data_IF_100415322074
#
_entry.id   IF_100415322074
#
_cell.length_a   1.000
_cell.length_b   1.000
_cell.length_c   1.000
_cell.angle_alpha   90.00
_cell.angle_beta   90.00
_cell.angle_gamma   90.00
#
_symmetry.space_group_name_H-M   'P 1'
#
loop_
_entity.id
_entity.type
_entity.pdbx_description
1 polymer ?
#
# COMPACT_ATOMS: atom_id res chain seq x y z
N UNK A 1 -12.74 -0.15 -40.46
CA UNK A 1 -12.79 0.65 -39.21
C UNK A 1 -11.87 1.85 -38.73
N UNK A 2 -12.46 2.51 -38.28
CA UNK A 2 -11.30 3.76 -37.17
C UNK A 2 -11.92 3.49 -35.94
N UNK A 3 -10.52 3.56 -35.00
CA UNK A 3 -11.05 3.91 -33.47
C UNK A 3 -10.07 4.82 -33.35
N UNK A 4 -11.12 5.88 -33.08
CA UNK A 4 -10.53 7.65 -32.65
C UNK A 4 -10.40 7.52 -31.06
N UNK A 5 -9.13 7.18 -30.39
CA UNK A 5 -8.67 7.33 -29.28
C UNK A 5 -8.68 8.92 -28.46
N UNK A 6 -9.75 9.16 -27.64
CA UNK A 6 -9.30 10.65 -26.65
C UNK A 6 -9.19 10.49 -25.55
N UNK A 7 -8.41 11.22 -25.07
CA UNK A 7 -7.84 11.68 -23.47
C UNK A 7 -8.48 13.20 -23.34
N UNK A 8 -9.02 13.02 -22.39
CA UNK A 8 -9.28 14.24 -21.59
C UNK A 8 -9.81 15.27 -23.01
N UNK A 9 -10.91 14.97 -24.01
CA UNK A 9 -11.15 15.60 -25.01
C UNK A 9 -9.49 15.80 -25.57
N UNK A 10 -8.49 15.31 -25.91
CA UNK A 10 -7.72 15.38 -26.71
C UNK A 10 -7.42 14.03 -27.73
N UNK A 11 -7.38 13.69 -29.12
CA UNK A 11 -7.31 13.18 -30.00
C UNK A 11 -5.82 12.27 -30.17
N UNK A 12 -5.64 11.25 -29.14
CA UNK A 12 -4.26 10.69 -28.13
C UNK A 12 -3.32 9.21 -29.34
N UNK A 13 -4.62 8.87 -30.07
CA UNK A 13 -4.57 7.48 -31.04
C UNK A 13 -5.29 7.38 -31.91
N UNK A 14 -5.23 7.15 -33.19
CA UNK A 14 -6.05 6.41 -34.57
C UNK A 14 -5.74 5.63 -34.86
N UNK A 15 -6.08 3.98 -34.52
CA UNK A 15 -6.28 2.34 -35.91
C UNK A 15 -7.44 2.54 -36.30
N UNK A 16 -6.53 2.71 -37.68
CA UNK A 16 -7.36 2.15 -39.03
C UNK A 16 -7.15 0.74 -39.40
N UNK A 17 -8.69 0.16 -39.64
CA UNK A 17 -8.43 -1.18 -40.45
C UNK A 17 -9.41 -0.95 -41.66
N UNK A 18 -8.30 -1.10 -42.72
CA UNK A 18 -9.24 -1.02 -44.01
C UNK A 18 -10.19 -2.27 -43.99
N UNK A 19 -10.24 -3.82 -43.83
CA UNK A 19 -11.36 -4.13 -43.30
C UNK A 19 -11.19 -5.18 -42.71
N UNK A 20 -11.95 -5.78 -41.92
CA UNK A 20 -12.36 -6.38 -41.10
C UNK A 20 -13.17 -7.84 -41.94
N UNK A 21 -12.54 -9.08 -41.99
CA UNK A 21 -13.75 -9.84 -42.27
C UNK A 21 -15.17 -10.62 -41.69
N UNK A 22 -15.82 -10.89 -42.25
CA UNK A 22 -17.25 -11.40 -41.57
C UNK A 22 -16.65 -12.40 -40.62
N UNK A 23 -17.20 -12.65 -39.18
CA UNK A 23 -16.89 -12.85 -38.18
C UNK A 23 -15.36 -12.77 -37.92
N UNK A 24 -14.59 -11.95 -38.07
CA UNK A 24 -13.51 -12.13 -37.92
C UNK A 24 -12.95 -10.50 -36.71
N UNK A 25 -11.68 -10.44 -36.25
CA UNK A 25 -11.28 -10.22 -34.98
C UNK A 25 -10.34 -9.47 -35.07
N UNK A 26 -10.36 -7.96 -35.18
CA UNK A 26 -9.18 -6.81 -35.08
C UNK A 26 -8.79 -6.91 -33.59
N UNK A 27 -7.51 -6.17 -33.20
CA UNK A 27 -7.22 -5.94 -32.03
C UNK A 27 -6.02 -5.27 -31.81
N UNK A 28 -6.63 -3.67 -30.98
CA UNK A 28 -5.50 -2.75 -30.98
C UNK A 28 -5.18 -3.00 -29.17
N UNK A 29 -3.63 -2.50 -29.41
CA UNK A 29 -3.30 -2.34 -27.79
C UNK A 29 -2.88 -0.76 -27.64
N UNK A 30 -3.35 -0.06 -26.59
CA UNK A 30 -3.11 1.43 -25.94
C UNK A 30 -2.77 1.13 -24.58
N UNK A 31 -1.32 1.95 -24.52
CA UNK A 31 -1.05 2.03 -23.11
C UNK A 31 -1.48 3.73 -23.24
N UNK A 32 -1.83 3.91 -21.55
CA UNK A 32 -2.48 5.32 -21.61
C UNK A 32 -2.03 5.45 -19.98
N UNK A 33 -2.04 6.16 -19.56
CA UNK A 33 -1.43 6.76 -18.31
C UNK A 33 -1.99 8.70 -18.04
N UNK A 34 -3.35 7.89 -17.05
CA UNK A 34 -3.66 9.39 -16.21
C UNK A 34 -2.92 10.71 -16.36
N UNK A 35 -3.23 11.89 -16.78
CA UNK A 35 -1.78 12.93 -16.62
C UNK A 35 -2.32 13.98 -15.86
N UNK A 36 -4.26 14.57 -15.26
CA UNK A 36 -4.76 15.21 -14.64
C UNK A 36 -4.61 14.78 -13.01
N UNK A 37 -4.29 15.33 -12.00
CA UNK A 37 -4.69 15.37 -10.38
C UNK A 37 -6.06 15.28 -10.12
N UNK A 38 -6.83 14.87 -10.96
CA UNK A 38 -8.70 14.52 -10.63
C UNK A 38 -8.79 14.23 -12.14
N UNK A 39 -10.46 13.91 -12.85
CA UNK A 39 -10.66 13.36 -13.07
C UNK A 39 -10.27 13.24 -14.91
N UNK A 40 -9.92 11.93 -15.08
CA UNK A 40 -9.08 11.35 -16.14
C UNK A 40 -10.41 10.48 -16.97
N UNK A 41 -10.28 11.33 -18.32
CA UNK A 41 -11.64 10.39 -19.04
C UNK A 41 -10.98 10.21 -20.56
N UNK A 42 -10.82 8.48 -20.88
CA UNK A 42 -10.51 7.68 -21.89
C UNK A 42 -11.91 7.78 -23.20
N UNK A 43 -12.28 8.47 -23.53
CA UNK A 43 -13.04 7.82 -24.90
C UNK A 43 -12.59 6.81 -26.10
N UNK A 44 -12.84 6.37 -26.23
CA UNK A 44 -12.38 5.22 -27.94
C UNK A 44 -13.93 4.85 -28.52
N UNK A 45 -13.64 5.74 -29.50
CA UNK A 45 -15.01 5.87 -30.64
C UNK A 45 -14.36 4.64 -31.62
N UNK A 46 -15.28 3.93 -31.87
CA UNK A 46 -15.16 2.65 -32.64
C UNK A 46 -16.41 3.13 -33.76
N UNK A 47 -15.80 3.50 -35.21
CA UNK A 47 -16.96 3.81 -36.25
C UNK A 47 -16.56 3.01 -37.45
N UNK A 48 -17.52 2.62 -38.36
CA UNK A 48 -17.32 2.09 -39.62
C UNK A 48 -17.76 2.73 -40.83
N UNK A 49 -17.46 2.95 -42.30
CA UNK A 49 -17.55 3.39 -43.30
C UNK A 49 -18.04 2.05 -43.72
N UNK A 50 -19.64 1.68 -43.46
CA UNK A 50 -20.29 0.56 -43.07
C UNK A 50 -21.00 0.77 -43.98
N UNK A 51 -21.76 -0.41 -45.32
CA UNK A 51 -23.04 0.09 -45.52
C UNK A 51 -24.45 -0.63 -45.38
N UNK A 52 -24.56 -0.31 -43.78
CA UNK A 52 -25.77 -0.88 -42.94
C UNK A 52 -26.88 0.22 -43.54
N UNK A 53 -28.37 -0.69 -43.05
CA UNK A 53 -29.20 0.42 -43.35
C UNK A 53 -29.26 1.06 -42.19
N UNK A 54 -28.71 0.62 -40.87
CA UNK A 54 -29.37 1.15 -39.76
C UNK A 54 -27.72 2.36 -39.25
N UNK A 55 -28.03 3.23 -39.60
CA UNK A 55 -26.36 4.28 -39.21
C UNK A 55 -25.72 4.18 -37.84
N UNK A 56 -27.00 4.00 -36.78
CA UNK A 56 -26.40 3.89 -35.40
C UNK A 56 -25.59 2.51 -35.27
N UNK A 57 -25.79 1.70 -36.07
CA UNK A 57 -25.04 0.31 -35.68
C UNK A 57 -23.22 0.72 -36.31
N UNK A 58 -22.95 2.02 -36.48
CA UNK A 58 -21.59 2.13 -37.55
C UNK A 58 -21.10 2.89 -36.26
N UNK A 59 -21.13 3.17 -35.56
CA UNK A 59 -20.32 3.92 -34.24
C UNK A 59 -20.79 3.13 -33.00
N UNK A 60 -19.53 2.89 -32.06
CA UNK A 60 -19.85 2.39 -30.65
C UNK A 60 -19.07 3.62 -30.00
N UNK A 61 -18.86 3.79 -28.84
CA UNK A 61 -18.25 4.59 -27.98
C UNK A 61 -18.02 3.66 -26.45
N UNK A 62 -16.84 3.79 -25.82
CA UNK A 62 -16.42 2.70 -24.91
C UNK A 62 -15.74 4.49 -24.20
N UNK A 63 -16.59 4.50 -23.10
CA UNK A 63 -16.00 5.24 -21.82
C UNK A 63 -15.62 5.50 -20.94
N UNK A 64 -13.83 5.30 -20.46
CA UNK A 64 -13.12 5.04 -19.62
C UNK A 64 -12.70 6.02 -18.64
N UNK A 65 -13.28 5.93 -17.43
CA UNK A 65 -13.11 7.29 -16.44
C UNK A 65 -11.51 6.23 -15.01
N UNK A 66 -10.80 7.22 -14.56
CA UNK A 66 -10.17 6.88 -13.85
C UNK A 66 -10.20 8.78 -12.69
N UNK A 67 -9.73 8.79 -11.67
CA UNK A 67 -9.58 9.57 -10.49
C UNK A 67 -8.34 9.44 -9.68
N UNK A 68 -7.51 10.61 -10.13
CA UNK A 68 -6.34 10.97 -9.00
C UNK A 68 -6.59 11.69 -8.22
N UNK A 69 -6.34 11.91 -7.04
CA UNK A 69 -6.56 12.95 -6.34
C UNK A 69 -5.03 13.18 -5.26
N UNK A 70 -5.42 14.53 -4.65
CA UNK A 70 -4.18 15.20 -4.17
C UNK A 70 -4.76 16.43 -2.99
N UNK A 71 -4.66 16.44 -1.43
CA UNK A 71 -5.04 17.12 -0.65
C UNK A 71 -3.29 17.10 -0.06
N UNK A 72 -3.03 18.46 0.55
CA UNK A 72 -1.80 19.32 1.23
C UNK A 72 -2.92 19.74 2.67
N UNK A 73 -1.78 19.73 3.48
CA UNK A 73 -2.04 19.71 4.75
C UNK A 73 -0.75 20.40 5.11
N UNK A 74 -1.05 21.82 6.37
CA UNK A 74 0.14 22.62 6.31
C UNK A 74 0.22 23.17 7.48
N UNK A 75 0.62 22.70 8.83
CA UNK A 75 0.82 22.90 9.73
C UNK A 75 2.01 23.74 10.52
N UNK A 76 2.05 24.48 11.49
CA UNK A 76 3.53 25.17 12.05
C UNK A 76 3.65 23.95 13.35
N UNK A 77 5.23 23.68 13.43
CA UNK A 77 5.43 22.50 13.91
C UNK A 77 6.19 22.77 15.57
N UNK A 78 6.13 24.42 15.77
CA UNK A 78 6.41 24.77 17.32
C UNK A 78 5.44 24.84 18.31
N UNK A 79 5.97 24.21 19.29
CA UNK A 79 5.95 23.56 20.51
C UNK A 79 4.61 24.80 21.05
N UNK A 80 3.34 24.50 21.95
CA UNK A 80 2.47 25.30 22.13
C UNK A 80 2.62 25.11 23.39
N UNK A 81 2.60 26.34 24.06
CA UNK A 81 2.79 26.20 25.60
C UNK A 81 1.30 26.29 26.64
N UNK A 82 0.85 25.53 27.02
CA UNK A 82 -0.58 25.63 27.75
C UNK A 82 -0.37 25.91 29.35
N UNK A 83 -0.82 26.87 29.32
CA UNK A 83 -0.96 27.45 30.96
C UNK A 83 -2.21 26.87 31.79
N UNK A 84 -2.39 27.45 33.05
CA UNK A 84 -3.63 26.76 33.91
C UNK A 84 -4.94 26.73 33.24
N UNK A 85 -4.69 27.50 31.89
CA UNK A 85 -6.46 26.95 31.24
C UNK A 85 -6.04 25.70 30.48
N UNK A 86 -5.46 24.93 30.42
CA UNK A 86 -5.28 23.42 29.89
C UNK A 86 -5.71 22.96 28.11
N UNK A 87 -6.17 24.07 27.50
CA UNK A 87 -6.44 24.89 26.62
C UNK A 87 -5.73 24.83 25.46
N UNK A 88 -5.58 23.91 24.44
CA UNK A 88 -4.50 24.03 23.23
C UNK A 88 -5.59 24.85 22.34
N UNK A 89 -5.00 25.54 21.32
CA UNK A 89 -5.66 26.21 20.15
C UNK A 89 -4.73 26.44 19.23
N UNK A 90 -4.58 25.76 18.10
CA UNK A 90 -3.61 25.54 16.87
C UNK A 90 -4.53 25.76 15.46
N UNK A 91 -3.69 26.57 14.19
CA UNK A 91 -4.66 27.00 13.19
C UNK A 91 -3.59 25.81 12.56
N UNK A 92 -4.35 25.13 11.05
CA UNK A 92 -3.71 24.50 10.56
C UNK A 92 -4.29 24.95 9.10
N UNK A 93 -4.06 25.23 7.93
CA UNK A 93 -4.07 24.52 6.20
C UNK A 93 -4.45 23.76 6.13
N UNK A 94 -5.27 23.57 5.14
CA UNK A 94 -5.77 21.97 4.48
C UNK A 94 -6.07 22.28 2.99
N UNK A 95 -5.22 22.54 1.93
CA UNK A 95 -5.32 22.88 0.40
C UNK A 95 -5.72 22.08 -0.37
N UNK A 96 -6.61 21.82 -0.98
CA UNK A 96 -7.18 20.52 -2.36
C UNK A 96 -5.93 21.00 -3.47
N UNK A 97 -4.79 20.59 -3.80
CA UNK A 97 -3.98 20.43 -4.81
C UNK A 97 -4.42 20.05 -5.88
N UNK A 98 -5.83 19.02 -5.79
CA UNK A 98 -6.07 18.49 -7.15
C UNK A 98 -7.51 19.16 -7.69
N UNK A 99 -8.00 18.45 -8.87
CA UNK A 99 -8.48 19.33 -9.62
C UNK A 99 -9.92 18.47 -9.60
N UNK A 100 -10.30 18.07 -8.30
CA UNK A 100 -11.53 17.10 -8.19
C UNK A 100 -12.40 17.94 -6.55
N UNK A 101 -13.20 18.37 -6.29
CA UNK A 101 -14.50 18.84 -5.74
C UNK A 101 -13.69 17.58 -4.67
N UNK A 102 -13.77 17.88 -2.97
CA UNK A 102 -13.78 16.82 -2.22
C UNK A 102 -14.26 17.65 -0.79
N UNK A 103 -14.61 16.55 -0.02
CA UNK A 103 -15.61 16.61 1.37
C UNK A 103 -14.36 15.76 1.90
N UNK A 104 -13.56 16.82 3.20
CA UNK A 104 -12.75 16.53 3.72
C UNK A 104 -12.85 16.21 5.57
N UNK A 105 -12.64 14.96 6.14
CA UNK A 105 -13.32 14.53 7.03
C UNK A 105 -11.70 14.70 8.15
N UNK A 106 -11.57 15.19 9.91
CA UNK A 106 -10.72 15.02 10.27
C UNK A 106 -10.86 14.56 11.64
N UNK A 107 -9.74 13.62 12.12
CA UNK A 107 -10.00 12.70 12.86
C UNK A 107 -8.89 12.99 14.14
N UNK A 108 -9.11 12.44 15.20
CA UNK A 108 -7.63 11.97 16.12
C UNK A 108 -7.44 10.65 15.93
N UNK A 109 -5.89 10.92 15.62
CA UNK A 109 -4.82 9.41 15.60
C UNK A 109 -4.33 8.97 17.26
N UNK A 110 -4.87 7.75 17.88
CA UNK A 110 -4.00 7.54 18.76
C UNK A 110 -5.19 7.00 20.01
N UNK A 111 -4.58 6.01 20.88
CA UNK A 111 -5.49 6.04 21.80
C UNK A 111 -5.70 6.92 22.82
N UNK A 112 -4.38 7.72 23.21
CA UNK A 112 -4.27 8.30 24.36
C UNK A 112 -4.87 9.79 24.05
N UNK A 113 -5.66 10.00 23.29
CA UNK A 113 -6.86 11.36 23.06
C UNK A 113 -8.48 10.87 23.43
N UNK A 114 -8.58 9.90 23.52
CA UNK A 114 -9.86 9.54 23.40
C UNK A 114 -10.56 10.25 24.94
N UNK A 115 -10.05 10.69 25.47
CA UNK A 115 -10.73 11.74 26.70
C UNK A 115 -10.10 12.91 26.67
N UNK A 116 -9.44 13.19 25.99
CA UNK A 116 -9.07 15.24 25.31
C UNK A 116 -10.23 15.62 24.61
N UNK A 117 -10.96 16.43 25.36
CA UNK A 117 -12.13 16.96 24.25
C UNK A 117 -11.33 17.79 23.19
N UNK A 118 -10.95 16.43 22.14
CA UNK A 118 -10.21 17.33 20.70
C UNK A 118 -11.37 17.75 19.63
N UNK A 119 -11.57 19.27 19.26
CA UNK A 119 -12.48 19.70 18.32
C UNK A 119 -11.81 20.16 17.24
N UNK A 120 -12.74 19.96 15.77
CA UNK A 120 -11.85 20.75 14.55
C UNK A 120 -12.96 21.65 14.23
N UNK A 121 -12.29 22.49 14.01
CA UNK A 121 -13.54 23.64 13.02
C UNK A 121 -12.62 24.69 11.94
N UNK A 122 -13.58 24.39 10.82
CA UNK A 122 -14.72 23.55 10.26
C UNK A 122 -14.38 22.00 10.23
N UNK A 123 -15.08 20.70 10.30
CA UNK A 123 -14.83 19.86 10.10
C UNK A 123 -16.20 18.93 9.26
N UNK A 124 -15.65 18.15 8.18
CA UNK A 124 -16.54 17.71 7.49
C UNK A 124 -17.06 18.58 6.70
N UNK A 125 -15.65 19.51 5.64
CA UNK A 125 -16.17 20.26 5.06
C UNK A 125 -15.83 19.94 3.42
N UNK A 126 -16.50 20.70 2.78
CA UNK A 126 -16.13 20.61 0.60
C UNK A 126 -14.84 21.95 1.30
N UNK A 127 -14.15 20.88 0.00
CA UNK A 127 -12.89 21.74 -0.38
C UNK A 127 -12.82 22.03 -2.33
N UNK A 128 -12.96 22.99 -2.09
CA UNK A 128 -13.01 23.12 -4.15
C UNK A 128 -11.15 23.19 -4.75
N UNK A 129 -11.08 22.81 -6.25
CA UNK A 129 -9.71 22.43 -6.34
C UNK A 129 -9.14 23.77 -6.34
N UNK A 130 -7.46 23.92 -6.07
CA UNK A 130 -6.55 25.17 -5.55
C UNK A 130 -7.46 25.76 -4.32
N UNK A 131 -8.34 25.66 -3.45
CA UNK A 131 -8.57 26.33 -2.51
C UNK A 131 -8.16 25.71 -0.99
N UNK A 132 -7.47 26.58 -0.60
CA UNK A 132 -7.53 26.61 0.92
C UNK A 132 -8.45 26.93 2.00
N UNK A 133 -8.50 25.45 2.92
CA UNK A 133 -9.26 26.13 4.19
C UNK A 133 -8.61 26.08 5.47
N UNK A 134 -8.90 26.98 6.41
CA UNK A 134 -8.23 26.95 7.56
C UNK A 134 -9.11 25.90 8.15
N UNK A 135 -8.39 25.58 9.33
CA UNK A 135 -9.13 24.46 10.54
C UNK A 135 -8.21 25.04 11.51
N UNK A 136 -9.15 25.45 12.66
CA UNK A 136 -8.49 25.42 14.32
C UNK A 136 -8.78 23.91 15.06
N UNK A 137 -7.93 23.80 15.53
CA UNK A 137 -7.97 22.05 16.12
C UNK A 137 -8.08 23.34 18.07
N UNK A 138 -8.90 22.46 18.15
CA UNK A 138 -9.11 23.01 19.96
C UNK A 138 -9.21 21.37 20.73
N UNK A 139 -8.04 21.50 21.93
CA UNK A 139 -8.26 20.34 22.42
C UNK A 139 -8.18 20.97 24.25
N UNK A 140 -9.05 20.13 25.16
CA UNK A 140 -8.50 20.60 26.76
C UNK A 140 -7.93 19.36 27.44
N UNK A 141 -7.26 19.37 27.70
CA UNK A 141 -6.14 18.25 28.61
C UNK A 141 -7.33 18.24 29.45
N UNK A 142 -7.41 17.08 30.18
CA UNK A 142 -8.36 16.74 31.51
C UNK A 142 -7.03 16.45 32.31
N UNK A 143 -7.26 17.28 33.92
CA UNK A 143 -6.94 17.14 34.95
C UNK A 143 -5.95 16.23 35.72
N UNK A 144 -6.17 14.89 34.79
CA UNK A 144 -5.81 13.19 34.83
C UNK A 144 -4.30 13.69 34.80
N UNK A 145 -3.80 14.42 33.38
CA UNK A 145 -2.56 14.38 32.81
C UNK A 145 -1.94 14.94 34.05
N UNK A 146 -0.46 14.39 33.91
CA UNK A 146 0.59 15.47 34.77
C UNK A 146 1.20 16.73 34.15
N UNK A 147 1.76 17.75 35.01
CA UNK A 147 2.69 19.13 33.54
C UNK A 147 3.82 18.37 32.81
N UNK A 148 3.91 18.42 31.23
CA UNK A 148 4.47 17.86 30.67
C UNK A 148 4.64 17.90 29.16
N UNK A 149 5.73 17.34 28.35
CA UNK A 149 5.42 17.62 26.57
C UNK A 149 3.98 16.16 26.28
N UNK A 150 3.11 16.57 25.57
CA UNK A 150 1.93 16.22 24.78
C UNK A 150 2.27 16.13 23.84
N UNK A 151 2.28 15.12 22.48
CA UNK A 151 2.28 15.04 21.55
C UNK A 151 0.40 15.01 20.70
N UNK A 152 0.25 15.87 19.78
CA UNK A 152 -1.41 15.54 19.42
C UNK A 152 -1.07 15.38 18.21
N UNK A 153 -1.70 14.28 17.60
CA UNK A 153 -1.60 13.46 16.36
C UNK A 153 -2.64 13.48 15.59
N UNK A 154 -3.37 13.92 14.40
CA UNK A 154 -4.47 13.97 13.60
C UNK A 154 -4.58 13.62 12.05
N UNK A 155 -5.32 13.13 11.84
CA UNK A 155 -5.90 12.56 10.25
C UNK A 155 -6.53 13.30 9.64
N UNK A 156 -6.16 14.02 7.94
CA UNK A 156 -7.05 14.54 7.61
C UNK A 156 -7.50 13.71 6.36
N UNK A 157 -8.25 13.66 5.82
CA UNK A 157 -9.15 12.13 5.30
C UNK A 157 -9.93 12.88 4.42
N UNK A 158 -9.47 12.46 3.10
CA UNK A 158 -10.25 13.02 1.27
C UNK A 158 -11.44 11.40 1.63
N UNK A 159 -13.01 12.26 0.96
CA UNK A 159 -13.83 10.88 0.75
C UNK A 159 -13.29 10.17 -0.27
N UNK A 160 -12.30 10.59 -1.45
CA UNK A 160 -11.61 9.59 -2.42
C UNK A 160 -10.59 8.96 -2.00
N UNK A 161 -10.34 8.74 -0.43
CA UNK A 161 -8.96 7.50 0.22
C UNK A 161 -9.22 6.23 -0.21
N UNK A 162 -9.71 6.23 -1.36
CA UNK A 162 -9.26 4.66 -1.59
C UNK A 162 -7.65 3.73 -1.52
N UNK A 163 -7.61 3.40 -0.53
CA UNK A 163 -6.69 2.31 -0.20
C UNK A 163 -6.45 0.87 -1.51
N UNK A 164 -6.03 0.70 -2.48
CA UNK A 164 -5.79 -0.30 -3.10
C UNK A 164 -5.02 -1.10 -2.49
N UNK A 165 -5.27 -1.76 -1.88
CA UNK A 165 -4.27 -3.17 -1.15
C UNK A 165 -3.86 -4.02 -2.05
N UNK A 166 -3.05 -4.50 -2.38
CA UNK A 166 -2.36 -5.46 -3.35
C UNK A 166 -1.59 -6.62 -2.97
N UNK A 167 -1.91 -7.66 -2.58
CA UNK A 167 -0.91 -8.44 -2.19
C UNK A 167 -0.41 -8.99 -3.45
N UNK A 168 1.27 -8.84 -2.32
CA UNK A 168 2.52 -9.35 -3.34
C UNK A 168 3.03 -10.90 -2.86
N UNK A 169 2.34 -11.33 -1.64
CA UNK A 169 3.20 -12.53 -1.23
C UNK A 169 1.74 -13.05 -0.49
N UNK A 170 0.92 -14.22 -1.01
CA UNK A 170 -0.41 -15.11 -0.11
C UNK A 170 0.13 -15.49 0.91
N UNK A 171 -0.65 -15.89 2.00
CA UNK A 171 -0.49 -16.28 3.56
C UNK A 171 -0.05 -17.69 2.96
N UNK A 172 0.78 -18.01 3.75
CA UNK A 172 1.68 -19.36 3.26
C UNK A 172 0.94 -20.49 3.76
N UNK A 173 0.03 -20.24 5.16
CA UNK A 173 -1.21 -21.23 5.22
C UNK A 173 -2.01 -21.46 4.50
N UNK A 174 -2.66 -20.89 3.55
CA UNK A 174 -3.70 -21.27 3.12
C UNK A 174 -2.99 -21.79 1.59
N UNK A 175 -2.42 -20.88 1.45
CA UNK A 175 -1.70 -21.40 -0.44
C UNK A 175 -0.03 -21.75 -0.72
N UNK A 176 -0.38 -21.96 -1.47
CA UNK A 176 1.18 -22.94 -1.99
C UNK A 176 2.31 -21.88 -2.67
N UNK A 177 2.90 -21.65 -1.30
CA UNK A 177 4.17 -20.46 -1.65
C UNK A 177 5.61 -21.07 -1.88
N UNK A 178 6.42 -21.10 -3.04
CA UNK A 178 7.28 -21.67 -3.43
C UNK A 178 8.31 -20.77 -2.35
N UNK A 179 9.45 -21.37 -2.19
CA UNK A 179 10.75 -20.80 -1.04
C UNK A 179 12.17 -21.66 -1.71
N UNK A 180 13.09 -20.73 -1.64
CA UNK A 180 13.96 -21.28 -1.39
C UNK A 180 14.62 -21.63 0.20
N UNK A 181 15.46 -23.02 0.91
CA UNK A 181 15.64 -22.82 1.79
C UNK A 181 16.72 -23.62 2.02
N UNK A 182 16.96 -24.00 2.95
CA UNK A 182 18.31 -24.65 3.64
C UNK A 182 18.35 -24.03 4.76
N UNK A 183 19.21 -25.23 6.02
CA UNK A 183 19.17 -25.65 7.18
C UNK A 183 20.61 -25.88 7.85
N UNK A 184 20.56 -25.56 8.82
CA UNK A 184 22.49 -25.62 9.61
C UNK A 184 22.30 -27.17 9.95
N UNK A 185 23.63 -27.42 10.09
CA UNK A 185 23.93 -28.92 10.78
C UNK A 185 23.75 -28.52 12.26
N UNK A 186 22.81 -29.17 12.84
CA UNK A 186 22.56 -28.67 14.52
C UNK A 186 22.90 -27.27 14.47
N UNK A 187 23.34 -27.01 16.09
CA UNK A 187 22.46 -25.64 17.04
C UNK A 187 23.86 -24.37 16.33
N UNK A 188 23.99 -24.40 15.56
CA UNK A 188 25.09 -23.89 15.01
C UNK A 188 24.78 -22.64 13.69
N UNK A 189 24.55 -21.28 13.80
CA UNK A 189 24.02 -20.78 12.21
C UNK A 189 24.81 -21.31 11.18
N UNK A 190 24.19 -21.38 10.22
CA UNK A 190 25.06 -21.75 8.88
C UNK A 190 25.72 -20.21 8.17
N UNK A 191 25.78 -19.20 8.53
CA UNK A 191 26.23 -17.91 8.18
C UNK A 191 26.55 -17.49 9.64
N UNK A 192 28.14 -16.53 9.29
CA UNK A 192 28.00 -15.74 10.37
C UNK A 192 28.17 -14.25 10.16
N UNK A 193 27.32 -13.72 9.23
CA UNK A 193 26.56 -12.82 8.62
C UNK A 193 25.14 -12.58 7.88
N UNK A 194 25.42 -11.18 7.31
CA UNK A 194 24.00 -11.13 6.64
C UNK A 194 23.90 -11.30 4.90
N UNK A 195 24.81 -11.69 4.60
CA UNK A 195 24.81 -11.39 2.96
C UNK A 195 24.16 -12.87 2.61
N UNK A 196 23.61 -13.24 2.99
CA UNK A 196 22.28 -14.44 2.49
C UNK A 196 21.35 -13.68 2.53
N UNK A 197 20.97 -12.38 2.75
CA UNK A 197 19.89 -11.94 3.30
C UNK A 197 19.82 -10.92 1.56
N UNK A 198 20.93 -10.33 1.17
CA UNK A 198 20.86 -9.94 0.23
C UNK A 198 20.14 -10.39 -1.13
N UNK A 199 19.53 -9.46 -2.13
CA UNK A 199 19.31 -10.06 -3.73
C UNK A 199 20.05 -10.62 -4.40
N UNK A 200 21.46 -9.97 -4.45
CA UNK A 200 22.55 -11.20 -5.17
C UNK A 200 23.31 -11.86 -4.49
N UNK A 201 22.47 -12.19 -3.53
CA UNK A 201 23.17 -13.93 -3.24
C UNK A 201 22.61 -15.12 -3.57
N UNK A 202 23.86 -15.94 -4.33
CA UNK A 202 23.60 -17.36 -4.60
C UNK A 202 23.40 -18.44 -4.08
N UNK A 203 22.17 -18.45 -4.27
CA UNK A 203 21.45 -19.82 -3.23
C UNK A 203 20.64 -20.76 -4.05
N UNK A 204 21.48 -20.78 -5.41
CA UNK A 204 21.44 -22.19 -5.70
C UNK A 204 21.81 -23.39 -5.30
N UNK A 205 22.92 -23.19 -4.34
CA UNK A 205 22.71 -24.82 -3.11
C UNK A 205 21.60 -24.92 -2.35
N UNK A 206 20.70 -24.32 -2.18
CA UNK A 206 19.78 -24.70 -1.61
C UNK A 206 18.68 -25.43 -2.13
N UNK A 207 17.72 -25.55 -1.51
CA UNK A 207 16.52 -26.48 -1.61
C UNK A 207 15.17 -25.56 -1.94
N UNK A 208 14.74 -26.40 -3.17
CA UNK A 208 13.19 -26.01 -2.90
C UNK A 208 12.15 -25.95 -2.03
N UNK A 209 11.41 -25.54 -1.48
CA UNK A 209 10.06 -25.83 -0.38
C UNK A 209 9.39 -24.88 -0.12
N UNK A 210 8.14 -25.20 0.39
CA UNK A 210 6.88 -24.27 -0.22
C UNK A 210 6.70 -23.95 1.95
N UNK A 211 5.57 -22.87 2.18
CA UNK A 211 5.11 -22.69 3.54
C UNK A 211 4.18 -23.87 3.39
N UNK A 212 3.32 -23.88 4.58
CA UNK A 212 3.73 -24.13 5.49
C UNK A 212 5.46 -24.72 6.65
N UNK A 213 6.20 -23.95 7.00
CA UNK A 213 7.59 -24.43 7.20
C UNK A 213 6.87 -25.29 9.04
N UNK A 214 7.67 -26.18 9.12
CA UNK A 214 8.22 -26.55 10.53
C UNK A 214 8.90 -27.54 10.75
N UNK A 215 9.64 -27.59 11.95
CA UNK A 215 10.77 -28.69 12.61
C UNK A 215 10.25 -29.84 13.49
N UNK A 216 9.27 -29.77 14.20
CA UNK A 216 8.15 -30.52 14.39
C UNK A 216 6.67 -30.83 14.60
N UNK A 217 6.38 -31.96 14.46
CA UNK A 217 4.95 -32.55 14.21
C UNK A 217 4.15 -32.79 15.35
N UNK A 218 3.63 -31.15 15.01
CA UNK A 218 2.39 -30.93 15.56
C UNK A 218 1.28 -31.60 15.42
N UNK A 219 0.83 -32.55 14.79
CA UNK A 219 -0.29 -33.17 14.65
C UNK A 219 -1.42 -32.38 13.43
N UNK A 220 -2.03 -32.64 12.62
CA UNK A 220 -2.64 -32.00 12.11
C UNK A 220 -2.56 -30.36 10.94
N UNK A 221 -1.49 -30.65 11.14
CA UNK A 221 -0.75 -29.38 10.39
C UNK A 221 0.05 -30.26 8.97
N UNK A 222 0.10 -30.28 7.87
CA UNK A 222 0.70 -30.57 6.70
C UNK A 222 1.89 -29.23 6.39
N UNK A 223 2.82 -29.70 7.03
CA UNK A 223 4.27 -28.73 6.78
C UNK A 223 4.53 -29.72 5.51
N UNK A 224 4.63 -28.21 4.83
CA UNK A 224 5.01 -28.61 3.02
C UNK A 224 6.62 -28.89 2.81
N UNK A 225 7.08 -27.92 3.82
CA UNK A 225 8.28 -27.96 4.38
C UNK A 225 8.18 -28.34 5.67
N UNK A 226 9.46 -29.76 5.31
CA UNK A 226 9.48 -30.32 7.16
C UNK A 226 11.34 -30.45 7.12
N UNK A 227 11.98 -29.83 8.48
CA UNK A 227 13.24 -30.40 8.79
C UNK A 227 13.36 -30.92 9.93
N UNK A 228 14.09 -32.17 10.33
CA UNK A 228 14.28 -32.68 11.65
C UNK A 228 15.19 -31.95 12.52
N UNK A 229 15.04 -31.67 13.52
CA UNK A 229 16.20 -31.08 14.39
C UNK A 229 16.10 -29.78 15.04
N UNK A 230 17.14 -29.61 16.41
CA UNK A 230 17.54 -28.08 16.74
C UNK A 230 19.09 -27.52 16.05
N UNK A 231 18.07 -26.57 15.02
CA UNK A 231 18.69 -26.25 14.11
C UNK A 231 18.32 -24.85 13.08
N UNK A 232 19.04 -24.27 12.65
CA UNK A 232 18.38 -22.75 12.14
C UNK A 232 17.96 -22.85 10.60
N UNK A 233 16.58 -22.64 10.30
CA UNK A 233 15.97 -22.36 9.26
C UNK A 233 16.38 -21.31 8.57
N UNK A 234 16.84 -21.23 7.51
CA UNK A 234 16.50 -20.25 6.45
C UNK A 234 15.88 -20.12 5.23
N UNK A 235 15.45 -19.22 5.00
CA UNK A 235 13.92 -19.07 4.11
C UNK A 235 14.06 -17.67 2.94
N UNK A 236 14.49 -18.12 1.67
CA UNK A 236 14.52 -16.87 0.80
C UNK A 236 13.33 -17.09 -0.18
N UNK A 237 12.32 -15.77 -0.39
CA UNK A 237 11.83 -15.68 -1.67
C UNK A 237 12.03 -14.61 -2.44
N UNK A 238 11.75 -14.03 -3.79
CA UNK A 238 12.17 -12.71 -4.81
C UNK A 238 10.55 -12.71 -4.75
N UNK A 239 10.04 -11.68 -4.84
CA UNK A 239 8.88 -11.20 -5.49
C UNK A 239 8.92 -10.06 -6.33
N UNK A 240 8.80 -9.65 -7.10
CA UNK A 240 8.75 -9.20 -8.53
C UNK A 240 7.57 -8.06 -8.74
N UNK A 241 8.34 -6.77 -8.74
CA UNK A 241 7.37 -5.54 -8.25
C UNK A 241 7.62 -5.03 -9.69
N UNK A 242 6.81 -4.80 -11.01
CA UNK A 242 7.71 -4.47 -12.23
C UNK A 242 7.39 -2.80 -12.30
N UNK A 243 6.58 -2.26 -11.14
CA UNK A 243 6.59 -1.03 -11.56
C UNK A 243 6.39 -0.15 -10.22
N UNK A 244 7.13 0.31 -9.36
CA UNK A 244 7.45 0.47 -7.91
C UNK A 244 6.96 1.83 -7.79
N UNK A 245 6.67 2.83 -8.41
CA UNK A 245 6.02 4.23 -9.14
C UNK A 245 4.33 4.21 -8.65
N UNK A 246 4.04 2.83 -8.97
CA UNK A 246 2.60 2.09 -8.46
C UNK A 246 1.77 2.84 -6.99
N UNK A 247 3.18 2.80 -6.49
CA UNK A 247 3.44 2.79 -5.01
C UNK A 247 3.68 3.32 -4.14
N UNK A 248 4.50 5.15 -4.79
CA UNK A 248 4.69 5.83 -4.45
C UNK A 248 4.00 6.86 -3.69
N UNK A 249 4.58 7.40 -2.28
CA UNK A 249 3.37 7.50 -0.88
C UNK A 249 2.50 6.81 -0.24
N UNK A 250 2.85 5.56 -0.81
CA UNK A 250 2.30 4.39 -0.10
C UNK A 250 3.09 3.79 0.79
N UNK A 251 2.35 2.49 1.41
CA UNK A 251 3.46 1.52 2.32
C UNK A 251 3.20 0.40 2.15
N UNK A 252 4.38 -0.89 2.50
CA UNK A 252 4.41 -1.99 2.39
C UNK A 252 4.19 -2.45 4.01
N UNK A 253 3.56 -3.25 4.17
CA UNK A 253 3.97 -4.34 5.47
C UNK A 253 3.90 -5.84 4.89
N UNK A 254 4.51 -6.29 6.19
CA UNK A 254 4.45 -7.89 6.06
C UNK A 254 4.02 -8.25 7.65
N UNK A 255 3.68 -9.44 7.40
CA UNK A 255 2.81 -10.50 8.23
C UNK A 255 3.81 -11.46 8.67
N UNK A 256 4.42 -11.98 9.57
CA UNK A 256 4.74 -13.69 9.44
C UNK A 256 4.78 -13.85 10.92
N UNK A 257 4.17 -15.28 10.92
CA UNK A 257 3.83 -16.02 12.21
C UNK A 257 5.01 -16.77 11.89
N UNK A 258 5.54 -17.07 13.11
CA UNK A 258 6.66 -17.49 13.39
C UNK A 258 6.31 -18.36 15.29
N UNK A 259 6.71 -19.70 15.62
CA UNK A 259 6.32 -19.98 16.98
C UNK A 259 7.75 -20.09 17.46
N UNK A 260 8.94 -19.98 16.82
CA UNK A 260 10.03 -19.49 17.35
C UNK A 260 10.93 -18.35 16.90
N UNK A 261 11.96 -17.94 17.57
CA UNK A 261 12.48 -16.93 17.02
C UNK A 261 12.70 -16.82 15.55
N UNK A 262 13.01 -15.61 14.79
CA UNK A 262 13.42 -15.34 13.77
C UNK A 262 13.66 -14.06 13.77
N UNK A 263 14.80 -13.41 12.68
CA UNK A 263 15.11 -12.69 12.04
C UNK A 263 14.37 -12.28 10.90
N UNK A 264 13.83 -11.16 10.86
CA UNK A 264 13.14 -10.88 8.82
C UNK A 264 13.88 -9.74 8.22
N UNK A 265 14.25 -9.84 7.30
CA UNK A 265 15.06 -9.08 6.36
C UNK A 265 14.38 -8.89 4.67
N UNK A 266 14.65 -7.56 4.68
CA UNK A 266 14.44 -7.09 2.94
C UNK A 266 15.21 -6.56 2.44
N UNK A 267 15.76 -7.26 1.00
CA UNK A 267 16.82 -7.07 0.78
C UNK A 267 18.54 -7.11 1.61
N UNK A 268 18.52 -7.48 2.48
CA UNK A 268 20.17 -7.22 3.40
C UNK A 268 19.54 -6.24 4.58
N UNK A 269 18.57 -5.41 4.38
CA UNK A 269 17.71 -4.59 5.58
C UNK A 269 17.08 -5.53 6.38
N UNK A 270 17.42 -5.66 8.10
CA UNK A 270 16.88 -6.07 8.99
C UNK A 270 15.58 -4.70 9.11
N UNK A 271 14.46 -5.50 9.56
CA UNK A 271 13.18 -5.42 9.64
C UNK A 271 12.80 -5.26 11.02
N UNK A 272 12.55 -6.55 11.44
CA UNK A 272 12.05 -7.05 12.83
C UNK A 272 12.55 -8.86 13.34
N UNK A 273 12.71 -8.68 14.50
CA UNK A 273 13.51 -10.31 15.17
C UNK A 273 13.64 -10.27 16.57
N UNK A 274 13.43 -11.43 17.00
CA UNK A 274 13.50 -11.33 18.11
C UNK A 274 14.47 -12.70 18.25
N UNK A 275 15.24 -13.46 17.32
CA UNK A 275 16.45 -14.21 17.73
C UNK A 275 17.24 -14.19 18.85
N UNK A 276 17.20 -13.00 19.66
CA UNK A 276 17.97 -12.88 20.92
C UNK A 276 17.33 -12.55 22.06
N UNK A 277 15.90 -12.48 22.17
CA UNK A 277 14.90 -11.61 22.84
C UNK A 277 14.62 -13.16 23.74
N UNK A 278 14.26 -14.72 23.30
CA UNK A 278 14.35 -15.94 24.31
C UNK A 278 12.67 -16.27 24.92
N UNK A 279 11.95 -15.92 24.35
CA UNK A 279 10.42 -16.43 24.60
C UNK A 279 9.81 -16.42 23.59
N UNK A 280 9.36 -17.84 23.26
CA UNK A 280 8.29 -18.42 22.29
C UNK A 280 7.36 -17.31 21.98
N UNK A 281 6.34 -17.25 20.69
CA UNK A 281 5.73 -16.41 20.57
C UNK A 281 4.02 -17.15 20.91
N UNK A 282 3.26 -15.62 21.39
CA UNK A 282 2.03 -16.15 21.26
C UNK A 282 0.79 -15.28 20.43
N UNK A 283 -0.19 -15.24 20.21
CA UNK A 283 -1.08 -15.15 19.17
C UNK A 283 -1.10 -13.28 18.59
N UNK A 284 -0.63 -12.82 19.50
CA UNK A 284 -0.38 -11.87 19.50
C UNK A 284 0.48 -11.08 18.39
N UNK A 285 1.37 -11.62 18.62
CA UNK A 285 2.75 -11.91 17.36
C UNK A 285 2.35 -12.33 15.88
N UNK A 286 1.73 -13.12 16.16
CA UNK A 286 0.67 -13.95 14.76
C UNK A 286 0.49 -12.93 13.86
N UNK A 287 -0.20 -11.74 14.65
CA UNK A 287 -1.24 -10.82 13.87
C UNK A 287 -0.55 -9.44 13.95
N UNK A 288 0.56 -9.15 14.26
CA UNK A 288 1.59 -7.91 14.31
C UNK A 288 2.00 -7.71 12.38
N UNK A 289 1.82 -6.50 11.93
CA UNK A 289 1.99 -6.03 10.83
C UNK A 289 3.38 -4.97 11.09
N UNK A 290 4.44 -5.58 10.40
CA UNK A 290 5.68 -4.65 10.28
C UNK A 290 5.90 -3.65 8.77
N UNK A 291 5.92 -2.28 9.04
CA UNK A 291 5.89 -2.02 7.72
C UNK A 291 7.05 -1.47 7.18
N UNK A 292 7.54 -1.81 5.87
CA UNK A 292 8.81 -1.92 5.07
C UNK A 292 8.85 -0.93 4.65
N UNK A 293 10.01 0.09 4.55
CA UNK A 293 9.59 1.17 3.93
C UNK A 293 10.55 1.27 2.49
N UNK A 294 9.74 1.80 1.55
CA UNK A 294 10.31 1.55 0.00
C UNK A 294 11.33 1.88 -0.24
N UNK A 295 12.48 2.59 0.27
CA UNK A 295 13.76 3.10 -0.25
C UNK A 295 14.37 1.19 0.68
N UNK A 296 13.85 0.39 1.07
CA UNK A 296 14.52 -1.18 1.44
C UNK A 296 14.10 -1.65 0.26
N UNK A 297 13.13 -1.62 -1.21
CA UNK A 297 13.06 -2.01 -2.02
C UNK A 297 14.06 -2.12 -3.22
N UNK A 298 14.84 -1.17 -3.44
CA UNK A 298 15.92 -0.87 -4.21
C UNK A 298 17.41 -1.35 -4.12
#
# INVERSE_FOLDING_TARGET
FTLNITANNSLIETFFYETIAADGRGTARLQWTPELVGLNQLNVVVSCDCNDTNQTNNEFTLNLTTVIYSLSTTLDADLVTVNQSRLITKLFLVENTGDLTDNVTLSTEGEMFNNWNVQFSPNNFLIYPGEPQIVTVSATIPNSYEDGYYNLSFKVESEYNYVVTKNLLDRGADKYVDWRWINSTGSEELYNNTNWTKLGFNDTAWKDGSTPFGDDDLGGIDYRTFWDGNNYGYFRHIVDIPDMGLYEGGFMTINVATNNYGDHYINGIYVFGDMDEGNGHGAEYWNEEFQIYTNYLN
#
